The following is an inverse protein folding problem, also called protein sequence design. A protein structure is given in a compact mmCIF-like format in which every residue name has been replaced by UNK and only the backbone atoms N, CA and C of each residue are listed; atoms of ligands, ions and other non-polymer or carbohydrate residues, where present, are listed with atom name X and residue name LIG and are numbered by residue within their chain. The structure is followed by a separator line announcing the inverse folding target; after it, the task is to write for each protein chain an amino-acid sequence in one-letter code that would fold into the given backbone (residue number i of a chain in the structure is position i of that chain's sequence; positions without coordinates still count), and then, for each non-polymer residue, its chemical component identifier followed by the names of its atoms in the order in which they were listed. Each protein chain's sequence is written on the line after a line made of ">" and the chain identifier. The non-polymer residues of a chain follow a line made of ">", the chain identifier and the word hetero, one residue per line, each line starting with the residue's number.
data_IF_398398685177
#
_entry.id   IF_398398685177
#
_cell.length_a   1.000
_cell.length_b   1.000
_cell.length_c   1.000
_cell.angle_alpha   90.00
_cell.angle_beta   90.00
_cell.angle_gamma   90.00
#
_symmetry.space_group_name_H-M   'P 1'
#
loop_
_entity.id
_entity.type
_entity.pdbx_description
1 polymer ?
#
# COMPACT_ATOMS: atom_id res chain seq x y z
N UNK A 1 -29.49 1.30 6.63
CA UNK A 1 -28.52 0.79 6.52
C UNK A 1 -27.24 0.28 5.12
N UNK A 2 -27.80 -0.54 4.79
CA UNK A 2 -27.15 -0.98 3.47
C UNK A 2 -27.50 -0.09 1.81
N UNK A 3 -28.48 0.79 1.99
CA UNK A 3 -28.16 2.23 1.07
C UNK A 3 -27.14 3.10 1.12
N UNK A 4 -26.71 3.13 2.82
CA UNK A 4 -25.78 4.29 3.14
C UNK A 4 -24.47 3.72 2.48
N UNK A 5 -24.46 2.64 2.27
CA UNK A 5 -23.15 1.43 1.85
C UNK A 5 -23.04 1.69 0.28
N UNK A 6 -24.20 1.48 -0.01
CA UNK A 6 -24.34 1.80 -1.79
C UNK A 6 -23.79 3.40 -1.92
N UNK A 7 -24.39 4.06 -1.60
CA UNK A 7 -24.20 5.33 -1.53
C UNK A 7 -23.08 5.94 -1.41
N UNK A 8 -22.12 5.18 -0.30
CA UNK A 8 -20.56 5.56 0.03
C UNK A 8 -19.91 4.68 -1.22
N UNK A 9 -20.34 3.59 -1.50
CA UNK A 9 -19.56 2.73 -2.73
C UNK A 9 -19.74 3.56 -3.86
N UNK A 10 -20.77 3.94 -4.35
CA UNK A 10 -20.62 4.89 -5.73
C UNK A 10 -20.09 6.32 -5.59
N UNK A 11 -20.15 6.92 -4.29
CA UNK A 11 -18.95 8.14 -4.52
C UNK A 11 -17.98 7.76 -4.20
N UNK A 12 -17.38 6.46 -3.96
CA UNK A 12 -16.18 6.02 -4.17
C UNK A 12 -15.77 5.66 -5.48
N UNK A 13 -16.21 5.16 -6.32
CA UNK A 13 -16.26 4.61 -7.79
C UNK A 13 -16.24 5.70 -8.57
N UNK A 14 -17.71 6.69 -8.27
CA UNK A 14 -17.85 7.36 -9.47
C UNK A 14 -16.86 8.80 -9.44
N UNK A 15 -15.85 9.12 -8.32
CA UNK A 15 -15.17 10.25 -7.73
C UNK A 15 -16.09 10.99 -7.83
N UNK A 16 -17.57 11.30 -7.60
CA UNK A 16 -18.05 12.40 -7.09
C UNK A 16 -18.15 12.91 -6.32
N UNK A 17 -18.48 14.75 -6.41
CA UNK A 17 -18.69 15.06 -4.63
C UNK A 17 -20.00 14.78 -3.95
N UNK A 18 -20.16 14.89 -2.48
CA UNK A 18 -21.26 13.94 -2.16
C UNK A 18 -22.25 14.81 -2.02
N UNK A 19 -22.23 15.87 -2.77
CA UNK A 19 -23.59 17.28 -3.08
C UNK A 19 -24.14 16.67 -4.53
N UNK A 20 -23.18 15.84 -5.67
CA UNK A 20 -23.46 15.21 -6.50
C UNK A 20 -24.06 14.06 -6.42
N UNK A 21 -24.11 13.39 -5.03
CA UNK A 21 -24.71 12.08 -4.81
C UNK A 21 -26.34 11.83 -5.56
N UNK A 22 -26.75 11.05 -6.70
CA UNK A 22 -28.07 10.40 -7.14
C UNK A 22 -29.03 10.41 -6.42
N UNK A 23 -30.33 10.82 -6.73
CA UNK A 23 -31.33 10.68 -5.90
C UNK A 23 -31.77 9.83 -5.55
N UNK A 24 -31.09 8.93 -6.71
CA UNK A 24 -31.93 7.55 -6.16
C UNK A 24 -31.38 6.70 -4.94
N UNK A 25 -29.90 7.61 -4.20
CA UNK A 25 -29.52 7.22 -2.81
C UNK A 25 -30.38 8.00 -2.00
N UNK A 26 -30.14 7.88 -0.52
CA UNK A 26 -30.38 8.54 0.37
C UNK A 26 -29.65 9.72 0.40
N UNK A 27 -30.37 11.22 1.18
CA UNK A 27 -29.82 12.13 0.98
C UNK A 27 -28.01 12.26 1.36
N UNK A 28 -27.66 13.23 0.69
CA UNK A 28 -26.13 13.31 0.88
C UNK A 28 -25.60 13.35 1.95
N UNK A 29 -26.25 14.56 2.96
CA UNK A 29 -26.39 14.74 4.48
C UNK A 29 -25.87 13.59 4.97
N UNK A 30 -27.08 12.67 4.82
CA UNK A 30 -27.29 11.60 5.63
C UNK A 30 -26.30 10.79 5.54
N UNK A 31 -25.88 10.20 4.18
CA UNK A 31 -24.74 9.63 3.76
C UNK A 31 -23.62 9.55 4.29
N UNK A 32 -23.10 11.49 4.20
CA UNK A 32 -22.08 11.60 4.88
C UNK A 32 -22.12 11.43 6.11
N UNK A 33 -22.90 11.89 7.27
CA UNK A 33 -22.90 12.07 8.39
C UNK A 33 -22.03 10.26 8.32
N UNK A 34 -22.94 9.14 8.28
CA UNK A 34 -22.61 8.19 8.68
C UNK A 34 -21.14 7.60 8.15
N UNK A 35 -20.55 8.32 6.65
CA UNK A 35 -19.41 7.72 6.16
C UNK A 35 -18.21 8.64 7.51
N UNK A 36 -18.85 10.17 8.01
CA UNK A 36 -18.13 10.92 8.84
C UNK A 36 -17.96 9.94 10.29
N UNK A 37 -19.07 9.67 11.13
CA UNK A 37 -18.83 8.60 12.12
C UNK A 37 -18.45 7.73 12.17
N UNK A 38 -18.22 6.91 11.24
CA UNK A 38 -17.46 5.40 10.81
C UNK A 38 -16.11 5.96 10.49
N UNK A 39 -16.00 7.19 10.12
CA UNK A 39 -14.45 7.46 10.30
C UNK A 39 -13.37 7.83 11.49
N UNK A 40 -14.73 8.14 12.48
CA UNK A 40 -13.73 8.63 13.65
C UNK A 40 -14.22 7.68 14.32
N UNK A 41 -14.96 6.91 14.23
CA UNK A 41 -15.15 5.56 15.52
C UNK A 41 -14.22 4.56 15.02
N UNK A 42 -13.91 4.86 13.97
CA UNK A 42 -12.49 3.46 13.47
C UNK A 42 -13.75 2.68 12.85
N UNK A 43 -15.00 2.40 12.52
CA UNK A 43 -16.12 1.81 11.87
C UNK A 43 -15.03 1.18 10.75
N UNK A 44 -14.87 2.16 9.78
CA UNK A 44 -14.43 1.72 8.40
C UNK A 44 -12.82 0.51 8.77
N UNK A 45 -12.10 0.80 9.40
CA UNK A 45 -11.14 -0.52 10.07
C UNK A 45 -11.37 -1.70 10.50
N UNK A 46 -12.43 -1.62 11.42
CA UNK A 46 -13.54 -2.67 11.78
C UNK A 46 -13.70 -3.47 10.75
N UNK A 47 -15.07 -2.92 9.57
CA UNK A 47 -15.52 -3.39 8.68
C UNK A 47 -14.39 -4.30 7.72
N UNK A 48 -13.44 -3.31 7.59
CA UNK A 48 -12.66 -4.34 6.51
C UNK A 48 -12.14 -5.11 6.87
N UNK A 49 -11.43 -5.41 8.83
CA UNK A 49 -10.89 -6.42 9.18
C UNK A 49 -12.20 -7.58 9.24
N UNK A 50 -12.88 -7.37 9.86
CA UNK A 50 -14.36 -8.19 10.18
C UNK A 50 -14.00 -8.75 8.46
N UNK A 51 -14.30 -8.10 7.65
CA UNK A 51 -14.88 -9.01 5.96
C UNK A 51 -13.41 -9.97 5.31
N UNK A 52 -12.29 -9.26 5.73
CA UNK A 52 -10.90 -9.89 5.45
C UNK A 52 -10.90 -10.86 6.01
N UNK A 53 -11.38 -11.48 7.75
CA UNK A 53 -10.92 -12.23 8.40
C UNK A 53 -11.87 -13.23 8.33
N UNK A 54 -13.09 -12.97 7.47
CA UNK A 54 -13.83 -14.15 7.00
C UNK A 54 -13.56 -14.68 5.49
N UNK A 55 -12.80 -13.75 4.91
CA UNK A 55 -12.50 -13.94 3.33
C UNK A 55 -11.04 -15.17 3.60
N UNK A 56 -10.44 -14.55 4.36
CA UNK A 56 -9.22 -15.65 4.69
C UNK A 56 -9.65 -17.45 5.26
N UNK A 57 -10.76 -16.85 6.08
CA UNK A 57 -11.54 -18.39 6.48
C UNK A 57 -12.36 -19.06 5.40
N UNK A 58 -12.85 -18.41 4.74
CA UNK A 58 -12.96 -19.35 3.24
C UNK A 58 -12.27 -19.22 2.21
N UNK A 59 -11.23 -18.83 2.18
CA UNK A 59 -9.83 -19.48 1.65
C UNK A 59 -9.00 -20.86 2.60
N UNK A 60 -9.59 -21.28 3.38
CA UNK A 60 -9.03 -22.19 4.58
C UNK A 60 -7.98 -21.24 4.84
N UNK A 61 -7.80 -20.41 4.91
CA UNK A 61 -6.33 -19.79 5.64
C UNK A 61 -6.70 -19.36 7.35
N UNK A 62 -5.64 -19.18 7.70
CA UNK A 62 -5.96 -18.39 9.33
C UNK A 62 -6.16 -16.68 9.42
N UNK A 63 -7.32 -16.20 9.88
CA UNK A 63 -8.07 -15.10 10.03
C UNK A 63 -6.73 -13.96 10.59
N UNK A 64 -5.82 -14.79 11.25
CA UNK A 64 -4.68 -13.55 11.66
C UNK A 64 -3.29 -13.73 10.67
N UNK A 65 -2.70 -12.85 10.17
CA UNK A 65 -1.69 -13.03 9.54
C UNK A 65 -0.66 -13.27 10.52
N UNK A 66 0.58 -13.95 9.81
CA UNK A 66 1.77 -13.98 10.37
C UNK A 66 2.86 -13.26 9.93
N UNK A 67 2.62 -12.85 8.56
CA UNK A 67 3.61 -11.69 7.93
C UNK A 67 2.83 -11.25 7.08
N UNK A 68 3.63 -9.67 6.74
CA UNK A 68 2.98 -8.44 5.84
C UNK A 68 3.96 -8.21 4.93
N UNK A 69 3.36 -7.10 3.86
CA UNK A 69 4.29 -6.59 3.09
C UNK A 69 4.27 -4.78 3.37
N UNK A 70 5.06 -4.20 3.64
CA UNK A 70 4.94 -2.75 3.72
C UNK A 70 5.17 -1.49 2.41
N UNK A 71 4.69 -0.87 2.19
CA UNK A 71 4.85 -0.02 0.64
C UNK A 71 4.44 1.28 0.85
N UNK A 72 4.78 1.86 0.14
CA UNK A 72 4.17 3.58 0.15
C UNK A 72 4.22 4.05 -1.57
N UNK A 73 2.96 4.89 -1.57
CA UNK A 73 2.44 5.33 -2.70
C UNK A 73 2.28 7.00 -2.42
N UNK A 74 3.27 7.77 -3.02
CA UNK A 74 3.13 9.37 -3.60
C UNK A 74 1.97 9.78 -4.36
N UNK A 75 1.00 10.32 -3.90
CA UNK A 75 -0.54 10.53 -4.96
C UNK A 75 -0.65 12.24 -4.52
N UNK A 76 -1.07 12.56 -6.29
CA UNK A 76 -0.91 13.71 -5.53
C UNK A 76 -2.60 14.32 -5.61
N UNK A 77 -2.59 15.56 -4.40
CA UNK A 77 -4.14 16.37 -3.92
C UNK A 77 -4.30 17.40 -5.19
N UNK A 78 -5.25 17.75 -4.67
CA UNK A 78 -6.12 18.40 -5.47
C UNK A 78 -6.20 19.98 -5.14
N UNK A 79 -6.38 21.10 -5.62
CA UNK A 79 -6.89 22.37 -5.45
C UNK A 79 -7.31 22.52 -4.14
N UNK A 80 -8.58 22.06 -3.88
CA UNK A 80 -9.16 21.81 -2.59
C UNK A 80 -8.68 21.78 -1.29
N UNK A 81 -7.57 22.08 -1.10
CA UNK A 81 -6.67 22.52 -0.04
C UNK A 81 -6.50 20.88 1.22
N UNK A 82 -6.02 21.29 2.11
CA UNK A 82 -5.99 20.10 3.30
C UNK A 82 -4.83 19.69 4.26
N UNK A 83 -4.72 19.31 4.84
CA UNK A 83 -3.58 19.30 6.01
C UNK A 83 -2.78 18.44 5.43
N UNK A 84 -1.48 18.42 5.83
CA UNK A 84 -0.29 17.65 5.68
C UNK A 84 0.01 17.14 4.19
N UNK A 85 0.14 18.37 3.67
CA UNK A 85 0.37 18.29 2.13
C UNK A 85 2.37 18.56 1.63
N UNK A 86 3.11 17.52 0.73
CA UNK A 86 4.11 18.09 1.17
C UNK A 86 4.52 17.74 -0.62
N UNK A 87 6.21 17.69 -0.71
CA UNK A 87 6.95 17.39 -2.27
C UNK A 87 7.80 15.91 -2.05
N UNK A 88 7.41 15.35 -2.12
CA UNK A 88 8.30 13.86 -2.78
C UNK A 88 9.10 14.36 -3.91
N UNK A 89 10.68 14.57 -3.23
CA UNK A 89 11.73 14.68 -4.55
C UNK A 89 12.18 13.47 -5.41
N UNK A 90 11.85 12.21 -4.59
CA UNK A 90 12.43 11.27 -5.35
C UNK A 90 11.24 10.67 -6.62
N UNK A 91 10.20 11.02 -5.97
CA UNK A 91 8.98 10.48 -6.94
C UNK A 91 8.70 11.78 -7.68
N UNK A 92 8.87 13.14 -7.66
CA UNK A 92 8.33 14.46 -7.89
C UNK A 92 7.12 14.46 -7.81
N UNK A 93 6.41 14.37 -6.91
CA UNK A 93 4.73 14.30 -6.52
C UNK A 93 4.91 15.15 -5.29
N UNK A 94 3.92 16.22 -5.80
CA UNK A 94 3.28 17.12 -4.68
C UNK A 94 2.05 16.89 -4.12
N UNK A 95 2.18 16.13 -2.76
CA UNK A 95 0.71 15.59 -2.57
C UNK A 95 0.93 14.95 -1.20
N UNK A 96 0.42 13.47 -1.03
CA UNK A 96 0.41 12.78 0.10
C UNK A 96 1.18 11.71 -0.05
N UNK A 97 1.55 11.28 1.12
CA UNK A 97 2.02 9.54 0.78
C UNK A 97 0.95 9.17 1.57
N UNK A 98 0.53 7.49 0.82
CA UNK A 98 -0.34 6.74 1.35
C UNK A 98 0.92 5.24 1.66
N UNK A 99 0.85 5.18 3.03
CA UNK A 99 1.60 4.09 3.61
C UNK A 99 0.68 2.62 4.19
N UNK A 100 0.82 1.75 3.61
CA UNK A 100 0.05 0.01 3.84
C UNK A 100 0.61 -0.86 4.45
N UNK A 101 0.02 -1.37 5.05
CA UNK A 101 0.51 -2.79 5.68
C UNK A 101 -0.52 -3.84 4.74
N UNK A 102 -0.16 -4.57 4.49
CA UNK A 102 -0.98 -5.44 3.77
C UNK A 102 -0.28 -7.05 3.53
N UNK A 103 -1.44 -7.89 3.77
CA UNK A 103 -1.06 -9.40 3.98
C UNK A 103 -0.36 -9.82 2.98
N UNK A 104 -0.08 -11.08 2.89
CA UNK A 104 0.38 -11.75 1.65
C UNK A 104 -0.53 -11.99 0.59
N UNK A 105 -1.98 -11.98 0.72
CA UNK A 105 -2.97 -11.67 -0.41
C UNK A 105 -3.08 -10.50 -0.85
N UNK A 106 -2.32 -9.48 -0.38
CA UNK A 106 -2.63 -8.10 -0.75
C UNK A 106 -3.82 -7.27 -0.14
N UNK A 107 -4.79 -7.42 1.37
CA UNK A 107 -5.91 -7.07 1.77
C UNK A 107 -5.12 -6.31 2.35
N UNK A 108 -5.50 -5.16 2.58
CA UNK A 108 -4.94 -3.91 3.30
C UNK A 108 -5.48 -4.22 5.10
N UNK A 109 -4.11 -4.56 5.86
CA UNK A 109 -4.04 -4.73 7.44
C UNK A 109 -4.45 -3.25 8.33
N UNK A 110 -3.31 -2.58 7.92
CA UNK A 110 -3.30 -0.94 8.23
C UNK A 110 -2.80 0.37 6.89
N UNK A 111 -3.66 1.09 7.10
CA UNK A 111 -3.26 2.74 6.12
C UNK A 111 -2.64 3.88 7.17
N UNK A 112 -1.92 4.60 6.38
CA UNK A 112 -1.82 5.75 7.11
C UNK A 112 -1.82 6.64 6.09
N UNK A 113 -2.06 7.77 6.30
CA UNK A 113 -1.80 8.84 5.30
C UNK A 113 -0.93 10.25 5.68
N UNK A 114 -0.50 10.54 5.09
CA UNK A 114 0.18 11.86 5.81
C UNK A 114 1.20 12.72 4.43
N UNK A 115 1.88 13.65 4.91
CA UNK A 115 2.54 14.29 3.68
C UNK A 115 4.00 13.85 2.77
N UNK A 116 3.81 13.93 1.54
CA UNK A 116 4.54 13.39 0.27
C UNK A 116 5.81 13.48 1.00
N UNK A 117 6.01 15.10 2.08
CA UNK A 117 7.36 14.91 2.70
C UNK A 117 8.23 13.93 3.35
N UNK A 118 7.42 13.08 3.36
CA UNK A 118 7.70 12.32 4.85
C UNK A 118 8.56 10.89 4.59
N UNK A 119 9.72 10.63 4.87
CA UNK A 119 10.51 9.46 4.47
C UNK A 119 9.82 8.09 4.86
N UNK A 120 9.67 7.34 3.69
CA UNK A 120 9.38 5.78 3.52
C UNK A 120 9.93 5.36 5.01
N UNK A 121 11.08 5.28 5.33
CA UNK A 121 11.44 5.08 7.11
C UNK A 121 10.70 5.46 8.16
N UNK A 122 10.23 6.59 7.72
CA UNK A 122 9.66 7.46 9.13
C UNK A 122 8.24 6.85 8.77
N UNK A 123 7.70 7.11 7.92
CA UNK A 123 6.44 6.83 7.82
C UNK A 123 5.78 5.55 8.28
N UNK A 124 6.16 4.51 8.25
CA UNK A 124 6.02 3.23 8.88
C UNK A 124 5.73 3.29 10.32
N UNK A 125 6.79 4.02 10.91
CA UNK A 125 6.47 3.97 12.54
C UNK A 125 4.70 4.24 12.84
N UNK A 126 4.54 5.30 12.50
CA UNK A 126 3.20 5.74 12.87
C UNK A 126 2.17 4.80 11.75
N UNK A 127 2.23 3.66 10.60
CA UNK A 127 1.88 2.69 10.33
C UNK A 127 1.63 1.79 11.10
N UNK A 128 2.72 1.52 12.01
CA UNK A 128 2.71 -0.03 13.04
C UNK A 128 2.39 0.57 14.28
N UNK A 129 2.10 1.75 14.65
CA UNK A 129 2.11 2.15 16.16
C UNK A 129 0.54 1.14 16.62
N UNK A 130 0.49 0.36 17.48
CA UNK A 130 -0.36 -0.56 18.07
C UNK A 130 -0.60 -1.74 16.77
N UNK A 131 0.32 -2.08 15.95
CA UNK A 131 -0.16 -2.94 15.13
C UNK A 131 0.57 -4.41 15.90
N UNK A 132 1.07 -4.08 16.62
CA UNK A 132 1.57 -5.17 17.66
C UNK A 132 0.70 -5.90 18.48
N UNK A 133 -0.67 -4.81 18.99
CA UNK A 133 -1.59 -5.39 19.92
C UNK A 133 -2.84 -6.30 19.02
N UNK A 134 -2.87 -5.26 17.84
CA UNK A 134 -3.44 -5.32 16.58
C UNK A 134 -3.37 -7.50 16.22
N UNK A 135 -2.55 -7.39 15.65
CA UNK A 135 -1.79 -8.61 14.87
C UNK A 135 -1.05 -9.52 15.72
N UNK A 136 -1.32 -10.08 16.70
CA UNK A 136 -0.78 -10.79 17.58
C UNK A 136 -0.02 -12.24 17.02
N UNK A 137 -0.08 -12.98 16.08
CA UNK A 137 0.47 -13.08 14.84
C UNK A 137 1.08 -12.68 14.22
N UNK A 138 1.60 -11.76 13.64
CA UNK A 138 2.42 -11.16 12.89
C UNK A 138 3.88 -11.03 13.46
N UNK A 139 4.54 -11.36 12.86
CA UNK A 139 6.54 -11.65 12.82
C UNK A 139 7.50 -11.47 11.98
N UNK A 140 6.64 -10.96 10.94
CA UNK A 140 7.66 -11.13 10.15
C UNK A 140 7.19 -9.77 8.59
N UNK A 141 7.81 -8.95 8.41
CA UNK A 141 7.41 -8.18 6.91
C UNK A 141 8.98 -8.02 6.11
N UNK A 142 8.00 -8.10 4.39
CA UNK A 142 9.12 -7.61 3.41
C UNK A 142 8.68 -5.99 3.83
N UNK A 143 9.82 -5.37 3.60
CA UNK A 143 10.00 -3.86 3.45
C UNK A 143 10.69 -3.91 1.82
N UNK A 144 10.47 -2.79 0.83
CA UNK A 144 11.47 -2.52 0.23
C UNK A 144 12.87 -1.51 0.41
N UNK A 145 14.03 -1.43 -0.60
CA UNK A 145 15.31 -1.26 0.04
C UNK A 145 15.12 0.06 0.65
N UNK A 146 14.60 0.95 0.66
CA UNK A 146 14.24 2.37 1.05
C UNK A 146 14.23 2.42 2.21
N UNK A 147 13.48 1.21 2.85
CA UNK A 147 13.88 1.47 4.62
C UNK A 147 15.13 0.75 5.33
N UNK A 148 16.08 0.72 4.53
CA UNK A 148 17.36 0.02 4.78
C UNK A 148 17.93 1.29 6.18
N UNK A 149 19.02 1.18 6.41
CA UNK A 149 19.69 1.48 7.57
C UNK A 149 20.00 1.89 8.68
N UNK A 150 20.63 2.34 9.50
CA UNK A 150 20.65 2.60 11.16
C UNK A 150 20.02 2.97 11.81
N UNK A 151 18.88 2.90 12.32
CA UNK A 151 17.56 3.23 13.34
C UNK A 151 16.62 4.05 11.94
N UNK A 152 16.54 3.07 10.99
CA UNK A 152 15.49 3.41 10.18
C UNK A 152 14.21 2.12 10.11
N UNK A 153 13.71 2.18 9.00
CA UNK A 153 12.46 1.39 9.24
C UNK A 153 12.69 0.14 9.39
N UNK A 154 13.71 -0.47 9.26
CA UNK A 154 13.93 -2.20 9.59
C UNK A 154 14.63 -2.17 10.88
N UNK A 155 15.08 -1.62 11.47
CA UNK A 155 15.90 -1.34 12.72
C UNK A 155 14.97 -1.28 13.71
N UNK A 156 14.16 -0.12 13.25
CA UNK A 156 13.43 0.13 14.33
C UNK A 156 12.02 -0.59 14.47
N UNK A 157 11.62 -1.72 13.53
CA UNK A 157 10.79 -2.54 13.84
C UNK A 157 11.50 -3.56 14.27
N UNK A 158 12.31 -4.20 13.74
CA UNK A 158 12.87 -5.17 14.71
C UNK A 158 13.30 -4.60 15.84
N UNK A 159 14.06 -4.02 16.58
CA UNK A 159 14.19 -2.92 17.95
C UNK A 159 12.51 -3.01 18.69
N UNK A 160 11.89 -2.27 17.41
CA UNK A 160 10.66 -1.92 19.05
C UNK A 160 9.54 -2.76 18.34
N UNK A 161 9.51 -4.13 17.59
CA UNK A 161 8.19 -4.72 17.83
C UNK A 161 8.87 -6.10 17.95
N UNK A 162 10.17 -6.63 17.79
CA UNK A 162 10.68 -8.08 17.53
C UNK A 162 10.50 -8.60 16.71
N UNK A 163 10.18 -7.56 15.60
CA UNK A 163 9.76 -8.97 14.30
C UNK A 163 10.64 -8.61 13.55
N UNK A 164 10.84 -9.71 12.65
CA UNK A 164 11.96 -10.21 11.38
C UNK A 164 11.59 -9.40 9.86
N UNK A 165 12.60 -8.40 9.45
CA UNK A 165 12.16 -7.84 8.53
C UNK A 165 13.43 -8.62 7.25
N UNK A 166 13.04 -8.20 6.15
CA UNK A 166 13.20 -9.18 5.17
C UNK A 166 12.94 -7.96 3.77
N UNK A 167 14.44 -7.03 3.54
CA UNK A 167 14.68 -5.83 2.47
C UNK A 167 14.60 -7.19 1.07
N UNK A 168 13.63 -6.58 0.52
CA UNK A 168 13.27 -7.19 -0.80
C UNK A 168 14.32 -6.23 -1.66
N UNK A 169 15.47 -6.49 -2.50
CA UNK A 169 16.10 -5.95 -2.86
C UNK A 169 15.81 -6.57 -4.67
N UNK A 170 16.23 -5.03 -5.88
CA UNK A 170 16.22 -5.57 -6.99
C UNK A 170 17.68 -6.06 -7.14
N UNK A 171 17.59 -6.83 -8.15
CA UNK A 171 18.37 -7.25 -9.01
C UNK A 171 19.19 -6.10 -10.02
N UNK A 172 20.50 -6.33 -9.30
CA UNK A 172 21.71 -5.09 -9.64
C UNK A 172 21.31 -4.89 -11.39
N UNK A 173 21.15 -3.56 -11.20
CA UNK A 173 21.62 -3.05 -12.86
C UNK A 173 22.63 -4.02 -13.47
N UNK A 174 22.51 -4.47 -14.83
CA UNK A 174 23.82 -4.82 -15.60
C UNK A 174 24.56 -3.73 -15.53
N UNK A 175 26.23 -3.87 -15.55
CA UNK A 175 26.43 -2.95 -16.14
C UNK A 175 26.34 -2.18 -17.50
N UNK A 176 27.14 -0.80 -17.74
CA UNK A 176 26.71 -0.57 -19.37
C UNK A 176 27.35 -1.52 -20.27
N UNK A 177 27.21 -1.92 -21.62
CA UNK A 177 27.15 -3.14 -22.54
C UNK A 177 29.05 -2.33 -22.89
N UNK A 178 28.88 -1.10 -23.05
CA UNK A 178 30.46 -0.65 -23.15
C UNK A 178 31.45 -1.21 -22.01
N UNK A 179 31.13 -1.26 -20.91
CA UNK A 179 31.93 -1.95 -19.78
C UNK A 179 31.69 -3.54 -19.75
N UNK A 180 30.62 -4.01 -19.90
CA UNK A 180 30.73 -5.14 -20.46
C UNK A 180 31.59 -5.74 -21.31
N UNK A 181 31.51 -5.28 -22.57
CA UNK A 181 32.52 -5.23 -23.46
C UNK A 181 33.99 -5.36 -23.11
N UNK A 182 34.47 -4.39 -22.36
CA UNK A 182 35.54 -4.26 -22.14
C UNK A 182 36.07 -5.22 -21.41
N UNK A 183 35.67 -5.60 -20.36
CA UNK A 183 35.83 -6.75 -19.52
C UNK A 183 35.72 -8.04 -20.12
N UNK A 184 34.80 -8.35 -20.98
CA UNK A 184 34.99 -9.19 -21.73
C UNK A 184 36.06 -9.59 -22.60
N UNK A 185 36.49 -8.26 -23.14
CA UNK A 185 38.14 -8.10 -23.96
C UNK A 185 39.18 -8.77 -23.46
N UNK A 186 39.41 -8.09 -21.90
CA UNK A 186 40.41 -8.23 -21.00
C UNK A 186 40.31 -9.93 -20.54
N UNK A 187 39.37 -10.00 -20.40
CA UNK A 187 39.50 -11.90 -19.88
C UNK A 187 39.39 -12.94 -21.01
N UNK A 188 38.87 -12.55 -22.22
CA UNK A 188 39.59 -13.30 -23.06
C UNK A 188 41.08 -13.31 -23.44
N UNK A 189 41.69 -12.28 -23.43
CA UNK A 189 43.46 -11.97 -23.30
C UNK A 189 44.01 -12.97 -22.05
N UNK A 190 43.42 -12.73 -20.95
CA UNK A 190 43.61 -13.47 -20.32
C UNK A 190 42.94 -15.24 -19.76
N UNK A 191 42.29 -15.79 -20.49
CA UNK A 191 42.43 -17.16 -21.33
C UNK A 191 41.58 -17.22 -20.34
N UNK A 192 40.51 -16.87 -20.22
CA UNK A 192 39.30 -16.79 -18.90
C UNK A 192 37.97 -17.06 -20.17
N UNK A 193 37.44 -18.22 -20.11
CA UNK A 193 36.00 -18.12 -20.47
C UNK A 193 34.98 -17.89 -19.70
N UNK A 194 33.94 -16.76 -19.63
CA UNK A 194 33.07 -16.55 -18.81
C UNK A 194 31.51 -16.82 -19.82
N UNK A 195 31.02 -17.56 -18.73
CA UNK A 195 29.96 -17.76 -18.46
C UNK A 195 28.79 -16.93 -18.40
N UNK A 196 27.99 -16.11 -19.41
CA UNK A 196 27.72 -14.64 -19.80
C UNK A 196 26.09 -15.33 -19.31
N UNK A 197 25.33 -16.01 -19.20
CA UNK A 197 24.11 -15.97 -18.93
C UNK A 197 24.21 -15.87 -17.11
N UNK A 198 25.16 -16.73 -16.51
CA UNK A 198 25.64 -16.82 -15.35
C UNK A 198 26.11 -15.17 -14.69
N UNK A 199 26.10 -14.55 -15.48
CA UNK A 199 26.53 -12.95 -14.88
C UNK A 199 25.91 -11.99 -15.22
N UNK A 200 25.16 -12.31 -16.20
CA UNK A 200 24.12 -10.85 -16.66
C UNK A 200 22.97 -11.12 -16.20
N UNK A 201 22.44 -9.75 -15.39
CA UNK A 201 21.27 -10.29 -14.61
C UNK A 201 20.35 -10.17 -15.72
N UNK A 202 19.18 -11.13 -15.36
CA UNK A 202 18.17 -11.30 -16.36
C UNK A 202 17.46 -10.04 -16.75
N UNK A 203 17.52 -10.71 -18.08
CA UNK A 203 16.95 -9.39 -19.47
C UNK A 203 15.49 -9.09 -18.76
N UNK A 204 14.74 -7.72 -19.40
CA UNK A 204 13.29 -7.69 -19.27
C UNK A 204 12.78 -7.45 -17.68
N UNK A 205 11.45 -7.57 -17.96
CA UNK A 205 10.58 -7.03 -16.23
C UNK A 205 10.56 -8.47 -15.39
N UNK A 206 11.33 -7.97 -14.65
CA UNK A 206 11.22 -8.95 -13.32
C UNK A 206 10.42 -8.60 -11.88
N UNK A 207 9.52 -9.61 -11.96
CA UNK A 207 8.27 -9.27 -10.75
C UNK A 207 9.26 -10.02 -9.55
N UNK A 208 9.44 -8.93 -8.81
CA UNK A 208 10.16 -9.05 -6.92
C UNK A 208 9.01 -9.40 -6.19
N UNK A 209 9.45 -10.78 -5.85
CA UNK A 209 8.25 -11.74 -4.79
C UNK A 209 8.17 -10.97 -3.78
N UNK A 210 7.22 -10.56 -3.16
CA UNK A 210 6.66 -10.26 -2.44
C UNK A 210 5.45 -8.79 -2.67
N UNK A 211 6.89 -8.11 -3.08
CA UNK A 211 6.99 -6.38 -3.55
C UNK A 211 5.76 -5.84 -4.10
N UNK A 212 5.54 -6.88 -5.31
CA UNK A 212 4.32 -6.46 -6.30
C UNK A 212 3.20 -7.17 -6.08
N UNK A 213 3.10 -7.10 -4.82
CA UNK A 213 1.66 -7.64 -3.68
C UNK A 213 1.09 -6.31 -3.14
N UNK A 214 1.92 -5.45 -2.66
CA UNK A 214 1.38 -4.08 -1.92
C UNK A 214 1.08 -3.69 -3.67
N UNK A 215 1.59 -3.83 -4.47
CA UNK A 215 2.02 -2.67 -6.04
C UNK A 215 0.74 -2.64 -6.76
N UNK A 216 0.03 -3.86 -6.23
CA UNK A 216 -1.24 -4.74 -6.80
C UNK A 216 -2.42 -4.37 -5.64
N UNK A 217 -2.03 -4.09 -4.68
CA UNK A 217 -2.93 -3.02 -3.68
C UNK A 217 -3.51 -1.55 -4.10
N UNK A 218 -2.64 -1.43 -4.04
CA UNK A 218 -2.45 0.45 -4.18
C UNK A 218 -3.09 0.07 -5.90
N UNK A 219 -3.15 -0.90 -6.92
CA UNK A 219 -3.38 -0.86 -7.90
C UNK A 219 -5.18 -0.35 -7.89
N UNK A 220 -5.63 -2.04 -7.08
CA UNK A 220 -6.87 -2.02 -6.45
C UNK A 220 -7.67 -0.90 -6.08
N UNK A 221 -6.66 -0.10 -5.14
CA UNK A 221 -7.34 1.28 -4.58
C UNK A 221 -7.32 1.88 -5.53
N UNK A 222 -6.74 2.25 -6.46
CA UNK A 222 -6.58 3.04 -7.77
C UNK A 222 -7.92 2.79 -8.83
N UNK A 223 -8.24 1.67 -8.86
CA UNK A 223 -8.91 1.49 -9.66
C UNK A 223 -11.02 2.58 -9.03
N UNK A 224 -10.69 2.79 -8.30
CA UNK A 224 -11.79 3.82 -7.64
C UNK A 224 -11.62 5.11 -7.78
N UNK A 225 -12.42 6.04 -8.74
CA UNK A 225 -12.08 7.40 -9.20
C UNK A 225 -11.47 8.09 -8.31
N UNK A 226 -12.08 8.12 -7.15
CA UNK A 226 -12.18 8.69 -5.76
C UNK A 226 -10.81 9.01 -5.31
N UNK A 227 -9.56 7.68 -6.01
CA UNK A 227 -8.43 7.32 -5.24
C UNK A 227 -7.63 7.50 -6.14
N UNK A 228 -7.94 8.02 -7.23
CA UNK A 228 -6.86 8.26 -8.32
C UNK A 228 -6.14 9.33 -7.92
N UNK A 229 -6.41 10.56 -7.46
CA UNK A 229 -5.76 11.69 -6.51
C UNK A 229 -6.22 11.66 -5.04
N UNK A 230 -5.54 12.57 -4.12
CA UNK A 230 -6.19 13.19 -3.00
C UNK A 230 -6.87 13.69 -3.03
N UNK A 231 -8.45 13.94 -2.95
CA UNK A 231 -9.39 15.12 -3.45
C UNK A 231 -9.51 15.21 -1.37
N UNK A 232 -9.29 14.42 -0.38
CA UNK A 232 -9.83 15.05 1.17
C UNK A 232 -8.85 15.54 1.59
N UNK A 233 -9.95 16.77 2.65
CA UNK A 233 -9.15 17.73 3.39
C UNK A 233 -8.55 16.93 4.37
N UNK A 234 -8.72 15.84 4.81
CA UNK A 234 -8.24 15.52 6.33
C UNK A 234 -7.58 13.78 5.94
N UNK A 235 -6.61 13.74 6.59
CA UNK A 235 -5.62 12.50 6.33
C UNK A 235 -6.56 10.92 6.61
N UNK A 236 -7.12 11.34 7.40
CA UNK A 236 -8.08 10.42 8.39
C UNK A 236 -9.03 10.08 7.46
N UNK A 237 -9.41 10.81 6.41
CA UNK A 237 -10.75 10.79 5.46
C UNK A 237 -10.10 10.18 4.15
N UNK A 238 -8.93 10.20 3.87
CA UNK A 238 -8.28 9.30 2.75
C UNK A 238 -8.38 7.87 3.53
N UNK A 239 -8.02 7.80 4.43
CA UNK A 239 -7.53 6.50 4.93
C UNK A 239 -8.29 5.56 5.32
N UNK A 240 -10.03 6.37 5.67
CA UNK A 240 -11.42 5.59 5.43
C UNK A 240 -11.56 5.12 4.24
N UNK A 241 -11.22 6.33 3.13
CA UNK A 241 -11.53 5.64 1.41
C UNK A 241 -10.51 4.13 1.18
N UNK A 242 -9.27 4.18 1.98
CA UNK A 242 -8.54 2.99 1.76
C UNK A 242 -9.34 1.98 2.02
N UNK A 243 -9.66 2.02 3.12
CA UNK A 243 -10.30 0.81 3.90
C UNK A 243 -11.74 0.48 2.82
N UNK A 244 -12.77 1.63 2.93
CA UNK A 244 -13.52 1.09 2.00
C UNK A 244 -13.63 0.87 0.74
N UNK A 245 -12.38 1.67 0.10
CA UNK A 245 -12.19 0.47 -1.19
C UNK A 245 -11.30 -1.05 -1.39
N UNK A 246 -10.76 -0.97 -0.30
CA UNK A 246 -10.44 -2.42 0.22
C UNK A 246 -11.49 -3.60 0.85
N UNK A 247 -12.71 -2.74 1.86
CA UNK A 247 -13.73 -3.75 1.79
C UNK A 247 -14.89 -4.11 0.49
N UNK A 248 -14.83 -2.94 -0.61
CA UNK A 248 -15.50 -3.43 -1.24
C UNK A 248 -14.83 -4.78 -2.34
N UNK A 249 -13.99 -4.87 -2.84
CA UNK A 249 -13.20 -5.70 -2.91
C UNK A 249 -13.48 -6.64 -2.64
N UNK A 250 -12.98 -6.85 -1.07
CA UNK A 250 -13.14 -8.17 -0.76
C UNK A 250 -15.02 -8.72 -0.20
N UNK A 251 -15.66 -7.90 -0.36
CA UNK A 251 -17.01 -8.01 -0.63
C UNK A 251 -17.95 -8.56 -2.19
N UNK A 252 -17.08 -7.65 -2.92
CA UNK A 252 -16.94 -8.74 -4.03
C UNK A 252 -16.71 -9.76 -4.60
N UNK A 253 -15.76 -10.24 -3.55
CA UNK A 253 -14.50 -11.86 -3.76
C UNK A 253 -15.42 -12.88 -2.78
N UNK A 254 -16.37 -12.23 -1.88
CA UNK A 254 -16.84 -13.22 -0.78
C UNK A 254 -18.62 -13.72 -1.44
N UNK A 255 -18.92 -12.00 -2.57
CA UNK A 255 -20.07 -12.74 -2.94
C UNK A 255 -20.18 -13.51 -4.58
N UNK A 256 -18.65 -14.01 -4.85
CA UNK A 256 -18.26 -15.23 -6.09
C UNK A 256 -18.01 -16.63 -5.78
N UNK A 257 -17.91 -16.69 -4.51
CA UNK A 257 -17.92 -17.72 -3.51
C UNK A 257 -18.95 -18.60 -3.42
#
# INVERSE_FOLDING_TARGET
>A
MREILNAVFYVLRSGCAWRLLPHDFPPWPTVYHYFRTWRIDGSWEKINRAIRERLQVHSKRNPQPSAGIVDSQSIKTTGVGGEERGYDGGKKVRGRKRHLLVDTEGFVLKAKVHSAKVMDYEGIKPLLEQAGEQFSRLKHLWLDDGYRGEDKGKDWVEKALGWTVELVQRPPKSAPKDVLMAWAKQWAKEGLTVEWERMLPPQGFQVLPRRWVAERSFAWICHNRRMAKDYERLCATSEAFVYTAMSRLMVRRLARV
#
